data_IF_512596943677
#
_entry.id   IF_512596943677
#
_cell.length_a   1.000
_cell.length_b   1.000
_cell.length_c   1.000
_cell.angle_alpha   90.00
_cell.angle_beta   90.00
_cell.angle_gamma   90.00
#
_symmetry.space_group_name_H-M   'P 1'
#
loop_
_entity.id
_entity.type
_entity.pdbx_description
1 polymer ?
#
# COMPACT_ATOMS: atom_id res chain seq x y z
N UNK A 1 22.14 -3.89 8.73
CA UNK A 1 21.99 -4.42 10.02
C UNK A 1 20.81 -3.40 10.53
N UNK A 2 19.40 -3.95 10.35
CA UNK A 2 18.30 -4.99 10.53
C UNK A 2 17.36 -5.33 9.28
N UNK A 3 17.69 -5.24 8.05
CA UNK A 3 16.52 -5.35 6.79
C UNK A 3 16.26 -6.59 6.74
N UNK A 4 16.73 -7.78 7.25
CA UNK A 4 16.51 -9.28 7.14
C UNK A 4 15.06 -9.66 7.14
N UNK A 5 14.47 -8.70 8.22
CA UNK A 5 13.15 -9.51 8.77
C UNK A 5 11.66 -8.78 7.85
N UNK A 6 12.14 -7.32 7.44
CA UNK A 6 10.93 -6.66 6.20
C UNK A 6 11.30 -7.00 5.31
N UNK A 7 12.19 -7.39 4.84
CA UNK A 7 12.48 -8.00 3.41
C UNK A 7 11.41 -8.91 3.24
N UNK A 8 11.87 -9.66 4.40
CA UNK A 8 11.30 -11.65 4.55
C UNK A 8 9.81 -11.27 4.67
N UNK A 9 9.34 -10.58 5.10
CA UNK A 9 7.50 -9.87 5.61
C UNK A 9 7.28 -9.25 3.89
N UNK A 10 8.05 -9.09 3.65
CA UNK A 10 7.54 -8.53 2.00
C UNK A 10 7.47 -9.32 1.02
N UNK A 11 9.00 -10.12 1.17
CA UNK A 11 8.70 -11.24 -0.07
C UNK A 11 7.48 -12.32 -0.05
N UNK A 12 7.48 -12.99 1.61
CA UNK A 12 5.65 -13.41 1.96
C UNK A 12 5.11 -13.12 1.39
N UNK A 13 4.63 -11.74 1.76
CA UNK A 13 3.64 -10.74 1.11
C UNK A 13 3.70 -11.28 -0.61
N UNK A 14 4.53 -10.91 -0.88
CA UNK A 14 4.42 -10.97 -2.40
C UNK A 14 4.37 -12.64 -3.15
N UNK A 15 4.73 -13.33 -2.17
CA UNK A 15 4.85 -14.78 -2.84
C UNK A 15 2.87 -14.86 -2.76
N UNK A 16 2.25 -14.44 -1.17
CA UNK A 16 1.07 -14.62 -1.16
C UNK A 16 0.51 -14.48 -2.16
N UNK A 17 0.27 -13.00 -2.86
CA UNK A 17 -0.04 -12.21 -3.71
C UNK A 17 -0.03 -12.86 -5.08
N UNK A 18 0.88 -13.61 -5.34
CA UNK A 18 1.68 -14.64 -6.94
C UNK A 18 0.31 -15.64 -6.66
N UNK A 19 0.35 -16.53 -5.60
CA UNK A 19 -0.84 -17.72 -5.05
C UNK A 19 -2.07 -17.38 -5.26
N UNK A 20 -2.52 -15.79 -5.01
CA UNK A 20 -3.77 -15.20 -4.91
C UNK A 20 -4.26 -14.96 -7.03
N UNK A 21 -3.22 -14.51 -7.51
CA UNK A 21 -3.14 -14.54 -8.71
C UNK A 21 -3.56 -15.62 -9.61
N UNK A 22 -2.43 -16.65 -9.17
CA UNK A 22 -2.86 -18.06 -9.90
C UNK A 22 -4.23 -18.65 -9.39
N UNK A 23 -4.88 -17.98 -9.30
CA UNK A 23 -6.51 -18.46 -8.87
C UNK A 23 -7.53 -18.41 -10.10
N UNK A 24 -8.06 -19.21 -10.57
CA UNK A 24 -9.16 -19.20 -11.90
C UNK A 24 -10.13 -18.98 -10.66
N UNK A 25 -10.61 -18.08 -11.50
CA UNK A 25 -12.07 -16.97 -10.78
C UNK A 25 -12.84 -17.44 -11.90
N UNK A 26 -12.34 -18.01 -13.48
CA UNK A 26 -13.99 -17.66 -13.94
C UNK A 26 -14.81 -19.12 -13.93
N UNK A 27 -14.61 -20.30 -13.36
CA UNK A 27 -15.48 -21.49 -12.63
C UNK A 27 -16.79 -20.58 -11.50
N UNK A 28 -15.98 -19.68 -11.19
CA UNK A 28 -16.98 -19.07 -9.68
C UNK A 28 -18.23 -18.59 -10.13
N UNK A 29 -19.09 -18.90 -9.22
CA UNK A 29 -20.72 -18.07 -9.56
C UNK A 29 -20.34 -16.69 -8.37
N UNK A 30 -21.62 -16.20 -8.39
CA UNK A 30 -21.65 -14.57 -7.90
C UNK A 30 -21.09 -14.59 -6.22
N UNK A 31 -22.22 -15.42 -5.83
CA UNK A 31 -21.54 -14.95 -3.93
C UNK A 31 -20.20 -16.38 -3.87
N UNK A 32 -19.71 -16.88 -4.90
CA UNK A 32 -18.41 -17.19 -4.19
C UNK A 32 -17.26 -15.96 -4.98
N UNK A 33 -17.26 -15.36 -5.79
CA UNK A 33 -16.83 -13.96 -5.74
C UNK A 33 -16.94 -13.35 -4.52
N UNK A 34 -17.42 -12.91 -4.22
CA UNK A 34 -18.05 -12.32 -2.85
C UNK A 34 -17.52 -12.91 -1.60
N UNK A 35 -17.70 -13.75 -1.47
CA UNK A 35 -16.54 -14.39 -0.52
C UNK A 35 -15.31 -14.37 -0.42
N UNK A 36 -14.80 -14.49 -1.72
CA UNK A 36 -13.10 -14.55 -1.80
C UNK A 36 -12.81 -12.75 -1.99
N UNK A 37 -13.89 -11.94 -2.70
CA UNK A 37 -13.82 -10.50 -2.69
C UNK A 37 -13.12 -10.09 -0.94
N UNK A 38 -13.99 -10.28 -0.17
CA UNK A 38 -14.44 -9.91 0.90
C UNK A 38 -13.21 -10.09 2.29
N UNK A 39 -12.47 -11.15 2.13
CA UNK A 39 -11.37 -10.79 2.83
C UNK A 39 -10.15 -10.49 2.58
N UNK A 40 -9.93 -10.24 0.61
CA UNK A 40 -9.35 -9.42 -0.25
C UNK A 40 -9.23 -8.07 0.47
N UNK A 41 -10.32 -7.37 0.16
CA UNK A 41 -10.52 -6.34 0.43
C UNK A 41 -10.24 -5.47 1.79
N UNK A 42 -10.78 -6.57 2.81
CA UNK A 42 -10.05 -6.38 4.44
C UNK A 42 -8.31 -6.40 4.46
N UNK A 43 -7.56 -7.24 3.67
CA UNK A 43 -6.22 -7.59 3.51
C UNK A 43 -5.67 -6.22 2.54
N UNK A 44 -6.19 -5.75 1.77
CA UNK A 44 -5.86 -4.92 0.50
C UNK A 44 -6.35 -3.32 1.63
N UNK A 45 -6.80 -3.33 2.56
CA UNK A 45 -7.44 -2.23 3.13
C UNK A 45 -6.07 -2.11 4.36
N UNK A 46 -5.54 -2.82 5.12
CA UNK A 46 -4.72 -3.14 6.15
C UNK A 46 -3.31 -2.84 5.34
N UNK A 47 -2.95 -3.39 4.02
CA UNK A 47 -1.61 -2.96 3.31
C UNK A 47 -1.92 -1.47 3.22
N UNK A 48 -3.15 -0.72 2.54
CA UNK A 48 -2.81 0.33 2.05
C UNK A 48 -2.54 1.39 3.56
N UNK A 49 -3.08 0.80 4.71
CA UNK A 49 -2.86 1.35 6.20
C UNK A 49 -1.42 1.75 6.53
N UNK A 50 -0.56 0.58 6.23
CA UNK A 50 0.97 -0.05 6.33
C UNK A 50 1.46 1.38 5.25
N UNK A 51 0.89 1.58 3.94
CA UNK A 51 1.08 2.47 2.97
C UNK A 51 1.45 3.57 3.50
N UNK A 52 0.40 3.84 4.00
CA UNK A 52 -0.17 5.38 4.29
C UNK A 52 0.73 5.60 5.56
N UNK A 53 1.27 4.89 6.19
CA UNK A 53 1.68 5.02 7.80
C UNK A 53 3.06 5.49 7.20
N UNK A 54 3.54 4.33 6.29
CA UNK A 54 5.58 4.57 5.94
C UNK A 54 5.29 6.06 5.17
N UNK A 55 4.43 6.33 4.53
CA UNK A 55 4.33 7.72 3.53
C UNK A 55 4.91 8.88 4.27
N UNK A 56 4.10 8.63 5.72
CA UNK A 56 3.96 9.84 6.51
C UNK A 56 4.94 9.72 7.06
N UNK A 57 5.54 8.80 7.40
CA UNK A 57 7.28 8.77 8.19
C UNK A 57 7.88 9.57 7.05
N UNK A 58 8.31 9.09 5.53
CA UNK A 58 8.54 9.53 4.41
C UNK A 58 8.62 11.31 4.28
N UNK A 59 7.19 11.49 4.72
CA UNK A 59 6.83 13.12 4.51
C UNK A 59 7.57 13.23 5.86
N UNK A 60 7.39 13.12 6.63
CA UNK A 60 7.97 13.48 8.28
C UNK A 60 9.56 13.71 8.25
N UNK A 61 10.21 12.79 7.82
CA UNK A 61 11.74 12.52 7.60
C UNK A 61 12.15 13.35 6.42
N UNK A 62 11.38 14.21 5.43
CA UNK A 62 11.82 15.29 4.37
C UNK A 62 12.58 13.46 3.03
N UNK A 63 12.05 12.34 3.06
CA UNK A 63 12.54 11.08 2.58
C UNK A 63 12.62 11.23 0.67
N UNK A 64 11.45 12.24 0.54
CA UNK A 64 11.47 12.67 -0.96
C UNK A 64 12.80 13.43 -1.81
N UNK A 65 13.36 13.67 -0.49
CA UNK A 65 14.94 14.36 -1.38
C UNK A 65 15.87 13.81 -1.52
N UNK A 66 15.98 12.76 -1.04
CA UNK A 66 17.08 11.65 -1.60
C UNK A 66 16.35 11.37 -3.12
N UNK A 67 15.36 11.30 -4.08
CA UNK A 67 15.12 11.18 -5.01
C UNK A 67 14.99 12.22 -5.68
N UNK A 68 15.50 14.26 -5.18
CA UNK A 68 15.38 15.20 -5.94
C UNK A 68 13.95 15.63 -6.14
N UNK A 69 13.17 15.09 -5.23
CA UNK A 69 11.38 15.59 -4.63
C UNK A 69 11.60 16.56 -3.55
N UNK A 70 10.45 17.81 -4.04
CA UNK A 70 10.38 18.79 -2.70
C UNK A 70 9.39 17.99 -1.98
N UNK A 71 8.14 17.04 -2.18
CA UNK A 71 7.21 16.52 -1.30
C UNK A 71 7.23 15.11 -1.71
N UNK A 72 6.34 14.23 -0.99
CA UNK A 72 6.21 12.74 -1.28
C UNK A 72 4.78 13.07 -2.39
N UNK A 73 4.19 14.00 -2.41
CA UNK A 73 3.08 14.49 -3.28
C UNK A 73 3.61 14.04 -4.71
N UNK A 74 4.99 14.69 -4.63
CA UNK A 74 5.66 14.79 -6.13
C UNK A 74 6.31 13.41 -6.26
N UNK A 75 6.89 13.20 -5.69
CA UNK A 75 7.69 11.64 -5.63
C UNK A 75 6.70 10.73 -5.90
N UNK A 76 5.58 10.69 -5.17
CA UNK A 76 4.51 9.61 -5.45
C UNK A 76 3.99 9.61 -7.23
N UNK A 77 4.11 11.21 -7.83
CA UNK A 77 3.75 10.94 -8.97
C UNK A 77 4.79 11.11 -10.12
N UNK A 78 6.05 11.31 -10.15
CA UNK A 78 7.09 11.20 -10.22
C UNK A 78 8.04 9.68 -10.39
N UNK A 79 7.96 9.55 -9.61
CA UNK A 79 8.65 8.16 -9.05
C UNK A 79 7.84 6.94 -9.48
N UNK A 80 6.71 6.71 -8.65
CA UNK A 80 5.52 5.82 -8.21
C UNK A 80 4.63 5.53 -9.32
N UNK A 81 4.54 6.63 -10.03
CA UNK A 81 3.32 7.01 -11.29
C UNK A 81 2.61 6.77 -10.79
N UNK A 82 1.73 7.73 -9.32
CA UNK A 82 0.58 7.62 -9.09
C UNK A 82 -0.02 8.65 -10.43
N UNK A 83 -1.64 8.97 -10.27
CA UNK A 83 -2.16 9.71 -10.86
C UNK A 83 -2.27 10.95 -9.95
N UNK A 84 -2.58 12.39 -9.59
CA UNK A 84 -2.60 13.60 -9.01
C UNK A 84 -3.69 13.15 -7.72
N UNK A 85 -4.33 12.25 -8.25
CA UNK A 85 -5.67 12.41 -7.40
C UNK A 85 -5.56 11.38 -6.29
N UNK A 86 -5.14 10.39 -6.62
CA UNK A 86 -4.12 9.11 -6.09
C UNK A 86 -3.28 9.52 -4.99
N UNK A 87 -2.39 10.28 -5.72
CA UNK A 87 -1.00 10.61 -4.84
C UNK A 87 -2.26 11.69 -3.44
N UNK A 88 -2.63 12.55 -4.22
CA UNK A 88 -3.29 13.60 -3.09
C UNK A 88 -4.26 12.54 -1.65
N UNK A 89 -4.57 11.21 -1.88
CA UNK A 89 -5.77 10.75 -1.08
C UNK A 89 -4.46 10.30 -0.50
N UNK A 90 -3.67 9.60 -0.62
CA UNK A 90 -2.86 8.44 0.08
C UNK A 90 -2.23 9.41 0.92
N UNK A 91 -1.67 10.87 0.39
CA UNK A 91 -1.03 11.94 1.66
C UNK A 91 -1.63 12.62 2.76
N UNK A 92 -3.27 12.54 2.17
CA UNK A 92 -4.26 12.81 3.09
C UNK A 92 -4.26 11.90 4.11
N UNK A 93 -4.71 10.56 3.73
CA UNK A 93 -4.91 9.31 4.29
C UNK A 93 -3.68 9.45 5.26
N UNK A 94 -2.63 9.47 5.24
CA UNK A 94 -1.28 9.23 6.19
C UNK A 94 -1.63 10.01 6.88
N UNK A 95 -1.42 11.27 6.61
CA UNK A 95 -1.89 12.62 7.23
C UNK A 95 -3.14 12.08 8.71
N UNK A 96 -4.38 11.65 8.10
CA UNK A 96 -5.31 11.45 9.01
C UNK A 96 -5.43 9.90 9.91
N UNK A 97 -4.43 9.36 9.64
CA UNK A 97 -4.06 8.14 10.60
C UNK A 97 -3.90 8.61 11.87
N UNK A 98 -2.86 9.41 12.25
CA UNK A 98 -2.69 10.37 13.30
C UNK A 98 -3.61 10.96 14.23
N UNK A 99 -4.46 11.18 13.42
CA UNK A 99 -6.03 11.46 14.35
C UNK A 99 -6.78 10.64 14.45
N UNK A 100 -6.27 9.31 14.01
CA UNK A 100 -7.36 8.10 14.67
C UNK A 100 -6.84 7.51 16.07
N UNK A 101 -7.75 7.23 16.69
CA UNK A 101 -7.84 6.10 18.21
C UNK A 101 -6.75 5.18 17.58
N UNK A 102 -6.01 4.91 18.46
CA UNK A 102 -5.32 3.60 18.57
C UNK A 102 -6.14 1.95 18.82
#
# INVERSE_FOLDING_TARGET
MCSTGTSDAIDRLVAALDDLAAQDLTAAFGPQLIEHLAPLLVAGNRLTTEIARTLRQCELTGAAEHDGHKTMASWLRGHARFSPAAAFRLVTTGRAIEALPA
#
